data_IF_295233781533
#
_entry.id   IF_295233781533
#
_cell.length_a   1.000
_cell.length_b   1.000
_cell.length_c   1.000
_cell.angle_alpha   90.00
_cell.angle_beta   90.00
_cell.angle_gamma   90.00
#
_symmetry.space_group_name_H-M   'P 1'
#
loop_
_entity.id
_entity.type
_entity.pdbx_description
1 polymer ?
#
# COMPACT_ATOMS: atom_id res chain seq x y z
N UNK A 1 25.32 0.71 8.05
CA UNK A 1 25.20 -0.16 7.15
C UNK A 1 23.99 -0.53 6.21
N UNK A 2 24.15 -0.58 5.61
CA UNK A 2 22.85 -1.30 4.83
C UNK A 2 22.72 -1.33 3.07
N UNK A 3 22.13 -1.71 2.25
CA UNK A 3 22.33 -1.48 0.63
C UNK A 3 22.40 -0.47 -0.23
N UNK A 4 22.75 0.15 -1.10
CA UNK A 4 22.53 1.44 -1.51
C UNK A 4 21.02 1.24 -2.46
N UNK A 5 20.75 0.03 -2.69
CA UNK A 5 19.38 -0.44 -3.48
C UNK A 5 18.87 -1.78 -3.13
N UNK A 6 17.92 -2.12 -2.89
CA UNK A 6 17.23 -3.37 -2.79
C UNK A 6 15.78 -3.49 -3.91
N UNK A 7 16.00 -4.24 -4.68
CA UNK A 7 14.84 -4.53 -5.53
C UNK A 7 14.19 -5.84 -5.92
N UNK A 8 12.92 -5.76 -6.60
CA UNK A 8 12.11 -7.16 -6.33
C UNK A 8 11.32 -7.22 -7.24
N UNK A 9 10.75 -8.75 -7.22
CA UNK A 9 9.45 -8.65 -7.49
C UNK A 9 8.94 -10.00 -6.19
N UNK A 10 8.97 -9.71 -5.34
CA UNK A 10 8.71 -10.58 -4.11
C UNK A 10 7.03 -11.62 -3.97
N UNK A 11 7.30 -12.86 -3.60
CA UNK A 11 5.93 -13.61 -3.68
C UNK A 11 4.97 -13.09 -3.21
N UNK A 12 3.80 -13.45 -4.18
CA UNK A 12 2.56 -12.61 -3.68
C UNK A 12 1.58 -14.21 -3.18
N UNK A 13 1.85 -14.22 -1.81
CA UNK A 13 0.69 -15.22 -1.61
C UNK A 13 0.03 -15.47 -0.23
N UNK A 14 -1.10 -15.71 -0.24
CA UNK A 14 -1.90 -15.16 1.93
C UNK A 14 -1.60 -16.09 2.19
N UNK A 15 -1.20 -16.27 3.85
CA UNK A 15 -0.82 -17.25 4.62
C UNK A 15 -1.80 -18.21 5.49
N UNK A 16 -3.22 -17.10 5.19
CA UNK A 16 -4.65 -17.95 5.67
C UNK A 16 -5.34 -18.71 4.52
N UNK A 17 -5.13 -19.59 3.70
CA UNK A 17 -5.43 -19.99 2.63
C UNK A 17 -7.06 -21.10 3.14
N UNK A 18 -7.18 -21.51 4.36
CA UNK A 18 -8.40 -21.83 4.97
C UNK A 18 -8.76 -20.63 5.95
N UNK A 19 -10.42 -20.87 5.77
CA UNK A 19 -11.01 -20.53 7.12
C UNK A 19 -10.28 -20.12 8.73
N UNK A 20 -9.39 -18.79 8.51
CA UNK A 20 -8.60 -18.55 9.75
C UNK A 20 -6.99 -19.76 9.73
N UNK A 21 -6.85 -20.91 9.12
CA UNK A 21 -6.27 -21.62 9.26
C UNK A 21 -4.78 -21.73 8.42
N UNK A 22 -3.34 -21.25 8.47
CA UNK A 22 -2.30 -21.66 7.54
C UNK A 22 -2.15 -23.19 7.55
N UNK A 23 -1.72 -23.53 6.36
CA UNK A 23 -1.37 -24.82 6.53
C UNK A 23 0.66 -24.87 6.83
N UNK A 24 1.70 -25.87 6.73
CA UNK A 24 2.46 -26.03 6.51
C UNK A 24 2.87 -25.74 5.27
N UNK A 25 3.66 -24.64 4.83
CA UNK A 25 4.72 -24.17 6.02
C UNK A 25 4.27 -22.49 6.48
N UNK A 26 2.90 -22.41 6.06
CA UNK A 26 2.84 -20.72 6.48
C UNK A 26 2.57 -20.43 7.95
N UNK A 27 2.10 -22.25 8.66
CA UNK A 27 1.57 -22.17 10.20
C UNK A 27 3.13 -21.65 10.85
N UNK A 28 4.33 -22.43 10.03
CA UNK A 28 5.70 -22.09 10.75
C UNK A 28 6.25 -20.07 10.81
N UNK A 29 5.86 -20.05 9.63
CA UNK A 29 6.39 -18.41 9.26
C UNK A 29 5.48 -17.57 9.87
N UNK A 30 4.14 -18.07 10.11
CA UNK A 30 3.69 -17.02 10.91
C UNK A 30 3.95 -16.97 12.22
N UNK A 31 4.15 -17.90 12.89
CA UNK A 31 4.64 -18.28 14.69
C UNK A 31 6.06 -17.25 14.42
N UNK A 32 6.79 -17.75 13.24
CA UNK A 32 8.05 -16.74 13.64
C UNK A 32 7.99 -15.14 13.18
N UNK A 33 6.95 -15.09 12.17
CA UNK A 33 6.84 -13.66 12.17
C UNK A 33 6.37 -12.56 13.15
N UNK A 34 5.48 -13.73 13.71
CA UNK A 34 4.88 -12.42 14.94
C UNK A 34 5.26 -12.53 16.36
N UNK A 35 6.72 -13.03 16.70
CA UNK A 35 7.70 -13.07 17.64
C UNK A 35 8.67 -12.27 17.54
N UNK A 36 8.73 -11.70 16.12
CA UNK A 36 9.83 -10.85 15.46
C UNK A 36 9.63 -9.15 15.28
N UNK A 37 9.86 -8.68 16.55
CA UNK A 37 9.63 -6.95 16.07
C UNK A 37 9.66 -6.42 15.07
N UNK A 38 10.86 -6.78 14.19
CA UNK A 38 11.23 -6.42 12.60
C UNK A 38 9.86 -6.58 11.38
N UNK A 39 9.09 -7.28 11.88
CA UNK A 39 8.29 -7.47 11.00
C UNK A 39 6.36 -7.04 11.73
N UNK A 40 6.67 -6.50 12.59
CA UNK A 40 5.60 -5.98 13.10
C UNK A 40 4.67 -4.71 12.26
N UNK A 41 5.57 -4.07 11.54
CA UNK A 41 4.64 -3.47 10.23
C UNK A 41 4.02 -4.35 9.25
N UNK A 42 4.02 -5.27 9.01
CA UNK A 42 3.64 -6.42 8.03
C UNK A 42 2.76 -7.10 8.93
N UNK A 43 2.08 -7.34 9.77
CA UNK A 43 1.18 -7.84 10.39
C UNK A 43 0.02 -7.34 10.50
N UNK A 44 -0.97 -7.60 11.00
CA UNK A 44 -2.71 -6.96 10.92
C UNK A 44 -3.46 -7.63 9.59
N UNK A 45 -4.82 -8.02 9.57
CA UNK A 45 -5.51 -8.07 8.31
C UNK A 45 -4.95 -9.75 8.22
N UNK A 46 -5.43 -10.22 6.91
CA UNK A 46 -5.07 -11.15 6.16
C UNK A 46 -3.59 -11.00 6.00
N UNK A 47 -2.58 -12.06 6.47
CA UNK A 47 -0.85 -11.65 6.21
C UNK A 47 -1.05 -12.07 4.51
N UNK A 48 -0.40 -11.70 3.77
CA UNK A 48 0.22 -11.55 2.67
C UNK A 48 1.63 -11.50 2.72
N UNK A 49 2.72 -12.64 1.79
CA UNK A 49 3.93 -12.59 1.97
C UNK A 49 4.49 -11.60 1.73
N UNK A 50 4.30 -10.20 0.29
CA UNK A 50 4.88 -9.41 -0.16
C UNK A 50 4.78 -8.36 0.81
N UNK A 51 4.21 -8.37 1.76
CA UNK A 51 4.02 -7.48 2.87
C UNK A 51 5.59 -7.68 3.71
N UNK A 52 6.18 -8.59 4.40
CA UNK A 52 6.92 -8.92 4.89
C UNK A 52 8.22 -8.78 4.03
N UNK A 53 7.91 -8.98 2.88
CA UNK A 53 9.40 -8.47 2.21
C UNK A 53 9.75 -7.17 1.90
N UNK A 54 8.84 -6.38 1.82
CA UNK A 54 8.42 -5.11 2.28
C UNK A 54 9.46 -4.39 3.16
N UNK A 55 8.96 -4.84 4.31
CA UNK A 55 9.14 -4.36 5.28
C UNK A 55 10.89 -4.81 5.82
N UNK A 56 11.31 -6.00 5.49
CA UNK A 56 12.42 -6.71 5.70
C UNK A 56 13.63 -5.76 4.18
N UNK A 57 12.90 -5.23 3.59
CA UNK A 57 13.78 -4.86 2.13
C UNK A 57 14.23 -3.10 2.64
N UNK A 58 12.55 -2.44 3.64
CA UNK A 58 13.12 -0.93 4.03
C UNK A 58 14.35 -1.14 5.04
N UNK A 59 14.07 -2.15 6.29
CA UNK A 59 15.44 -2.25 6.92
C UNK A 59 16.55 -3.10 6.80
N UNK A 60 16.87 -3.24 5.48
CA UNK A 60 18.05 -3.86 4.65
C UNK A 60 18.86 -2.33 3.95
N UNK A 61 18.20 -1.33 3.76
CA UNK A 61 18.38 -0.44 2.96
C UNK A 61 19.19 0.23 3.86
N UNK A 62 20.53 0.93 3.34
CA UNK A 62 21.47 1.79 3.94
C UNK A 62 20.66 3.59 3.40
N UNK A 63 20.59 3.87 4.59
CA UNK A 63 20.31 5.28 4.54
C UNK A 63 20.37 6.41 2.90
N UNK A 64 18.94 6.86 2.62
CA UNK A 64 19.37 7.45 1.30
C UNK A 64 19.40 6.46 0.33
N UNK A 65 19.78 5.35 0.39
CA UNK A 65 19.49 4.01 -0.47
C UNK A 65 17.86 3.98 -1.04
N UNK A 66 17.97 3.32 -2.42
CA UNK A 66 16.69 2.75 -3.26
C UNK A 66 15.90 1.63 -3.24
N UNK A 67 14.59 1.82 -2.81
CA UNK A 67 13.79 1.05 -2.68
C UNK A 67 12.85 0.86 -4.33
N UNK A 68 12.84 -0.47 -4.49
CA UNK A 68 11.84 -0.70 -5.65
C UNK A 68 11.41 -2.04 -6.11
N UNK A 69 9.91 -2.09 -5.65
CA UNK A 69 9.06 -3.19 -6.04
C UNK A 69 7.84 -3.59 -6.99
N UNK A 70 7.84 -4.51 -7.78
CA UNK A 70 6.36 -5.10 -8.28
C UNK A 70 5.61 -5.68 -7.13
N UNK A 71 4.83 -5.34 -6.55
CA UNK A 71 3.56 -5.54 -5.59
C UNK A 71 2.23 -5.62 -5.75
N UNK A 72 1.18 -6.05 -5.01
CA UNK A 72 0.25 -6.17 -5.55
C UNK A 72 -0.05 -4.21 -5.29
N UNK A 73 -1.55 -3.67 -5.55
CA UNK A 73 -2.35 -2.58 -5.93
C UNK A 73 -2.57 -2.49 -4.65
N UNK A 74 -3.08 -3.54 -4.26
CA UNK A 74 -3.35 -3.43 -2.94
C UNK A 74 -2.62 -2.55 -0.96
N UNK A 75 -1.37 -2.66 -1.28
CA UNK A 75 -0.51 -1.81 -0.62
C UNK A 75 -0.60 -0.43 -0.67
N UNK A 76 -1.52 -0.13 -2.00
CA UNK A 76 -2.15 1.43 -1.40
C UNK A 76 -3.31 1.61 -1.42
N UNK A 77 -4.20 0.73 -0.75
CA UNK A 77 -5.28 1.26 -0.49
C UNK A 77 -6.28 0.14 0.21
N UNK A 78 -5.48 -0.99 0.36
CA UNK A 78 -6.13 -2.13 1.38
C UNK A 78 -5.80 -1.88 2.84
N UNK A 79 -7.18 -2.69 3.78
CA UNK A 79 -7.33 -2.45 4.93
C UNK A 79 -6.49 -3.07 5.55
N UNK A 80 -6.08 -3.87 4.96
CA UNK A 80 -5.18 -5.44 5.89
C UNK A 80 -3.17 -4.92 5.65
N UNK A 81 -3.13 -3.85 4.79
CA UNK A 81 -1.80 -3.12 4.40
C UNK A 81 -1.50 -1.98 4.99
N UNK A 82 -2.50 -1.25 5.84
CA UNK A 82 -2.72 -0.13 5.97
C UNK A 82 -1.25 0.11 7.08
N UNK A 83 -0.86 -0.54 8.11
CA UNK A 83 0.73 -0.47 8.80
C UNK A 83 1.55 -0.69 7.76
N UNK A 84 1.67 -1.69 7.01
CA UNK A 84 3.03 -1.65 6.11
C UNK A 84 2.78 -0.01 4.85
N UNK A 85 1.81 0.10 4.38
CA UNK A 85 1.93 1.90 3.36
C UNK A 85 2.37 2.38 4.19
N UNK A 86 1.71 2.64 5.66
CA UNK A 86 2.36 3.65 6.73
C UNK A 86 3.44 3.40 7.11
N UNK A 87 4.24 2.43 7.07
CA UNK A 87 5.87 2.19 7.43
C UNK A 87 6.72 2.63 6.03
N UNK A 88 6.29 2.21 5.13
CA UNK A 88 6.89 2.63 3.76
C UNK A 88 6.96 4.17 3.58
N UNK A 89 5.53 4.75 3.71
CA UNK A 89 5.51 6.11 3.52
C UNK A 89 6.89 7.27 4.52
N UNK A 90 6.50 6.50 5.78
CA UNK A 90 7.44 7.31 6.64
C UNK A 90 8.65 6.66 7.06
N UNK A 91 9.00 5.87 6.29
CA UNK A 91 10.37 5.42 6.41
C UNK A 91 11.03 5.59 4.57
N UNK A 92 10.95 6.70 3.80
CA UNK A 92 11.23 6.98 2.49
C UNK A 92 10.94 8.83 2.41
N UNK A 93 11.71 9.14 1.52
CA UNK A 93 11.47 10.40 0.85
C UNK A 93 11.11 9.86 -1.03
N UNK A 94 10.59 11.18 -1.48
CA UNK A 94 10.72 11.03 -3.00
C UNK A 94 9.45 9.62 -3.42
N UNK A 95 8.49 9.51 -2.87
CA UNK A 95 7.96 7.73 -3.04
C UNK A 95 7.15 7.64 -4.40
N UNK A 96 7.50 6.88 -5.47
CA UNK A 96 6.38 7.14 -6.42
C UNK A 96 5.54 5.52 -6.50
N UNK A 97 4.43 5.66 -7.10
CA UNK A 97 4.10 4.70 -7.44
C UNK A 97 3.25 4.46 -9.13
N UNK A 98 3.73 3.55 -9.86
CA UNK A 98 2.83 3.40 -11.04
C UNK A 98 1.91 1.96 -10.64
N UNK A 99 0.77 2.46 -11.12
CA UNK A 99 -0.31 1.38 -10.73
C UNK A 99 -0.97 0.78 -11.95
N UNK A 100 -1.37 -0.38 -12.10
CA UNK A 100 -1.69 -0.80 -13.09
C UNK A 100 -2.89 -1.56 -12.23
N UNK A 101 -4.37 -1.29 -12.32
CA UNK A 101 -5.45 -1.44 -12.15
C UNK A 101 -6.30 -2.46 -12.42
N UNK A 102 -6.00 -2.62 -14.15
CA UNK A 102 -6.65 -3.98 -14.60
C UNK A 102 -5.94 -5.06 -14.43
N UNK A 103 -7.18 -5.65 -14.05
CA UNK A 103 -6.94 -7.36 -13.43
C UNK A 103 -8.08 -8.22 -13.81
N UNK A 104 -9.07 -7.76 -15.07
CA UNK A 104 -10.15 -8.05 -15.42
C UNK A 104 -9.96 -8.96 -16.58
N UNK A 105 -9.15 -8.39 -17.65
CA UNK A 105 -9.08 -8.63 -19.15
C UNK A 105 -7.06 -9.22 -19.04
N UNK A 106 -7.24 -10.76 -19.06
CA UNK A 106 -5.90 -10.88 -19.21
C UNK A 106 -4.58 -10.94 -19.77
N UNK A 107 -5.16 -10.05 -20.95
CA UNK A 107 -4.34 -9.44 -22.21
C UNK A 107 -3.89 -8.02 -21.82
N UNK A 108 -4.55 -7.20 -21.17
CA UNK A 108 -4.26 -5.85 -20.38
C UNK A 108 -3.41 -6.31 -18.86
N UNK A 109 -3.56 -7.42 -18.32
CA UNK A 109 -2.79 -7.51 -17.17
C UNK A 109 -1.40 -7.63 -17.01
N UNK A 110 -0.42 -7.01 -16.11
CA UNK A 110 0.76 -7.23 -15.73
C UNK A 110 1.38 -8.32 -15.74
N UNK A 111 1.15 -9.39 -15.08
CA UNK A 111 1.09 -10.37 -15.01
C UNK A 111 0.01 -11.67 -15.63
N UNK A 112 0.00 -12.18 -17.43
CA UNK A 112 -1.29 -12.78 -17.53
C UNK A 112 -2.30 -13.02 -16.45
N UNK A 113 -1.15 -14.64 -16.18
CA UNK A 113 -2.08 -15.78 -15.21
C UNK A 113 -2.58 -15.37 -14.10
N UNK A 114 -1.99 -14.02 -13.10
CA UNK A 114 -2.29 -13.29 -12.22
C UNK A 114 -3.85 -12.47 -12.26
N UNK A 115 -4.45 -13.25 -11.67
CA UNK A 115 -5.98 -12.16 -11.61
C UNK A 115 -5.34 -11.47 -10.35
N UNK A 116 -4.80 -9.93 -10.47
CA UNK A 116 -4.34 -9.04 -9.39
C UNK A 116 -4.00 -7.63 -9.98
N UNK A 117 -4.37 -6.41 -9.64
CA UNK A 117 -3.87 -5.04 -9.45
C UNK A 117 -2.66 -5.12 -9.22
N UNK A 118 -1.58 -4.44 -10.20
CA UNK A 118 -0.28 -4.25 -9.76
C UNK A 118 -0.29 -3.37 -9.60
N UNK A 119 1.23 -2.89 -8.74
CA UNK A 119 1.76 -1.68 -8.42
C UNK A 119 3.40 -1.59 -8.79
N UNK A 120 4.30 -1.10 -9.22
CA UNK A 120 5.65 -0.55 -9.13
C UNK A 120 5.85 0.49 -8.22
N UNK A 121 6.52 0.53 -7.05
CA UNK A 121 6.94 1.22 -5.77
C UNK A 121 8.21 1.43 -5.84
N UNK A 122 8.63 2.74 -6.04
CA UNK A 122 9.70 3.08 -6.13
C UNK A 122 10.02 4.57 -5.46
N UNK A 123 11.36 4.41 -4.02
CA UNK A 123 11.06 5.42 -3.51
C UNK A 123 12.95 5.55 -2.59
N UNK A 124 13.12 6.71 -2.19
CA UNK A 124 14.48 6.59 -1.02
C UNK A 124 14.10 6.95 0.17
N UNK A 125 15.59 5.44 0.86
CA UNK A 125 15.45 5.60 2.74
C UNK A 125 15.37 7.06 2.93
N UNK A 126 14.69 7.49 3.92
CA UNK A 126 14.70 8.74 4.67
C UNK A 126 14.49 8.64 5.98
N UNK A 127 15.10 8.67 7.04
CA UNK A 127 14.79 8.34 8.17
C UNK A 127 13.60 9.86 9.30
N UNK A 128 14.08 10.66 8.35
CA UNK A 128 13.20 11.95 8.87
C UNK A 128 11.59 12.37 8.13
N UNK A 129 11.31 11.36 7.50
CA UNK A 129 10.18 11.47 6.94
C UNK A 129 8.91 11.17 7.60
N UNK A 130 8.02 12.94 8.31
CA UNK A 130 7.11 12.86 8.94
C UNK A 130 5.87 12.52 8.36
N UNK A 131 4.76 12.07 9.17
CA UNK A 131 3.16 12.40 8.31
C UNK A 131 3.05 13.47 7.74
N UNK A 132 3.46 15.11 8.14
CA UNK A 132 3.05 15.95 7.36
C UNK A 132 4.50 15.93 6.12
N UNK A 133 5.15 15.57 6.12
CA UNK A 133 6.09 15.80 5.07
C UNK A 133 6.07 14.18 4.20
N UNK A 134 5.22 13.26 4.46
CA UNK A 134 5.03 11.91 3.60
C UNK A 134 4.22 12.23 2.30
N UNK A 135 4.37 11.77 1.63
CA UNK A 135 4.07 11.85 0.19
C UNK A 135 4.37 10.90 -0.93
N UNK A 136 3.17 10.15 -2.14
CA UNK A 136 3.48 9.73 -3.08
C UNK A 136 3.14 10.38 -4.07
N UNK A 137 3.96 10.14 -5.29
CA UNK A 137 3.31 10.60 -6.97
C UNK A 137 2.80 9.34 -7.35
N UNK A 138 1.94 8.98 -7.45
CA UNK A 138 0.85 8.25 -8.16
C UNK A 138 0.54 8.22 -9.78
N UNK A 139 1.31 7.21 -10.58
CA UNK A 139 0.69 7.44 -12.14
C UNK A 139 0.18 6.37 -12.41
N UNK A 140 -1.53 6.09 -12.69
CA UNK A 140 -2.22 5.05 -12.96
C UNK A 140 -2.50 5.10 -15.08
N UNK A 141 -1.92 4.26 -15.13
CA UNK A 141 -1.90 3.07 -15.89
C UNK A 141 -3.17 2.55 -16.49
N UNK A 142 -4.29 2.39 -17.67
CA UNK A 142 -5.29 1.91 -17.47
C UNK A 142 -4.85 0.32 -18.15
N UNK A 143 -4.09 0.09 -18.65
CA UNK A 143 -3.76 -1.28 -18.87
C UNK A 143 -2.34 -1.61 -18.11
N UNK A 144 -1.54 -2.03 -19.06
CA UNK A 144 -0.02 -2.94 -18.39
C UNK A 144 0.99 -2.18 -19.10
N UNK A 145 0.92 -0.97 -19.92
CA UNK A 145 2.04 -0.34 -20.54
C UNK A 145 1.96 1.27 -20.03
N UNK A 146 3.56 1.42 -20.32
CA UNK A 146 4.02 2.78 -19.71
C UNK A 146 3.45 3.93 -20.46
N UNK A 147 3.26 3.25 -22.27
CA UNK A 147 3.15 3.97 -23.29
C UNK A 147 1.68 4.67 -22.67
N UNK A 148 0.48 3.53 -21.93
CA UNK A 148 -1.11 4.17 -22.06
C UNK A 148 -0.86 5.25 -21.45
N UNK A 149 -2.34 5.92 -22.17
CA UNK A 149 -2.72 7.77 -21.07
C UNK A 149 -2.61 7.45 -19.87
N UNK A 150 -1.80 8.04 -18.73
CA UNK A 150 -1.46 8.11 -17.69
C UNK A 150 -2.26 8.79 -17.02
N UNK A 151 -2.92 9.20 -16.11
CA UNK A 151 -3.23 9.58 -14.41
C UNK A 151 -2.28 10.21 -13.72
N UNK A 152 -2.02 11.37 -13.57
CA UNK A 152 -1.11 11.19 -12.28
C UNK A 152 -1.63 12.41 -10.92
N UNK A 153 -0.97 12.07 -10.02
CA UNK A 153 -1.56 12.80 -8.57
C UNK A 153 -0.10 12.91 -7.81
N UNK A 154 -0.15 13.93 -7.25
CA UNK A 154 0.37 13.84 -5.49
C UNK A 154 -0.31 13.77 -4.58
N UNK A 155 0.01 12.45 -3.65
CA UNK A 155 -1.16 12.32 -2.38
C UNK A 155 -0.36 12.32 -1.00
N UNK A 156 -0.45 13.61 -0.04
CA UNK A 156 0.37 13.63 1.20
C UNK A 156 -0.85 12.99 1.85
N UNK A 157 0.32 11.94 2.66
CA UNK A 157 -0.52 11.06 3.68
C UNK A 157 -1.33 11.88 4.72
N UNK A 158 -1.00 12.81 5.19
CA UNK A 158 -1.66 13.92 6.00
C UNK A 158 -2.87 14.21 5.15
N UNK A 159 -3.41 14.20 3.83
CA UNK A 159 -4.69 14.51 2.81
C UNK A 159 -5.53 13.19 2.83
N UNK A 160 -4.43 11.92 2.75
CA UNK A 160 -5.01 10.87 2.89
C UNK A 160 -6.09 10.34 4.37
N UNK A 161 -5.26 11.12 5.17
CA UNK A 161 -6.20 10.86 6.33
C UNK A 161 -7.64 11.55 6.55
N UNK A 162 -7.36 12.45 6.08
CA UNK A 162 -8.47 12.93 5.84
C UNK A 162 -10.07 11.98 4.64
N UNK A 163 -9.86 11.16 4.16
CA UNK A 163 -10.58 10.15 4.07
C UNK A 163 -10.61 8.84 5.15
N UNK A 164 -9.56 8.65 5.37
CA UNK A 164 -9.77 7.38 6.57
C UNK A 164 -8.34 8.01 7.46
N UNK A 165 -8.69 8.12 8.35
CA UNK A 165 -7.11 8.32 9.17
C UNK A 165 -6.76 7.29 10.03
N UNK A 166 -7.51 5.82 10.16
CA UNK A 166 -6.92 4.63 10.47
C UNK A 166 -6.18 3.43 9.40
N UNK A 167 -7.23 4.00 8.46
CA UNK A 167 -6.39 3.20 7.03
C UNK A 167 -5.01 3.82 6.21
N UNK A 168 -5.90 5.46 6.05
CA UNK A 168 -4.74 6.43 5.39
C UNK A 168 -4.80 5.95 3.74
N UNK A 169 -5.62 5.75 3.00
CA UNK A 169 -5.83 4.90 1.73
C UNK A 169 -5.18 5.71 0.49
N UNK A 170 -4.24 5.61 -0.06
CA UNK A 170 -4.20 6.07 -1.09
C UNK A 170 -5.33 6.47 -2.21
N UNK A 171 -5.64 7.47 -2.68
CA UNK A 171 -6.20 6.86 -4.00
C UNK A 171 -5.95 7.12 -5.48
N UNK A 172 -6.53 6.22 -6.15
CA UNK A 172 -6.22 6.32 -7.92
C UNK A 172 -6.76 7.39 -8.63
N UNK A 173 -6.75 8.48 -7.94
CA UNK A 173 -7.79 9.44 -9.17
C UNK A 173 -6.33 10.72 -9.38
N UNK A 174 -7.11 11.33 -10.64
CA UNK A 174 -6.03 12.62 -10.73
C UNK A 174 -6.10 13.79 -9.90
N UNK A 175 -5.47 14.94 -10.41
CA UNK A 175 -4.88 16.05 -9.41
C UNK A 175 -5.88 16.54 -8.99
N UNK A 176 -7.18 17.06 -10.39
CA UNK A 176 -9.09 17.38 -10.44
C UNK A 176 -9.43 16.57 -9.29
N UNK A 177 -9.32 15.87 -9.51
CA UNK A 177 -10.65 14.66 -8.91
C UNK A 177 -10.14 14.95 -6.98
N UNK A 178 -8.72 14.48 -6.75
CA UNK A 178 -7.97 14.86 -5.60
C UNK A 178 -8.69 16.56 -4.96
N UNK A 179 -8.51 17.51 -5.55
CA UNK A 179 -8.84 18.48 -5.22
C UNK A 179 -10.79 18.47 -4.73
N UNK A 180 -10.95 17.77 -5.60
CA UNK A 180 -12.75 17.96 -5.22
C UNK A 180 -12.78 17.29 -3.54
N UNK A 181 -11.96 15.83 -3.89
CA UNK A 181 -11.95 14.83 -2.67
C UNK A 181 -11.74 15.68 -1.23
N UNK A 182 -10.69 16.22 -1.40
CA UNK A 182 -9.69 17.12 -0.44
C UNK A 182 -11.57 17.79 0.02
N UNK A 183 -11.58 18.76 -0.77
CA UNK A 183 -12.42 20.29 -0.07
C UNK A 183 -13.94 19.15 0.65
N UNK A 184 -14.28 18.35 0.37
CA UNK A 184 -15.62 17.29 0.77
C UNK A 184 -14.93 16.90 1.80
N UNK A 185 -14.38 16.10 2.24
CA UNK A 185 -13.29 15.78 3.23
C UNK A 185 -12.96 16.46 4.32
N UNK A 186 -12.73 17.50 4.03
CA UNK A 186 -12.57 18.83 4.51
C UNK A 186 -14.27 19.75 5.42
N UNK A 187 -14.54 19.76 4.95
CA UNK A 187 -15.99 20.16 5.02
C UNK A 187 -16.20 20.40 6.62
N UNK A 188 -17.06 21.00 7.44
CA UNK A 188 -17.53 21.19 8.62
C UNK A 188 -18.63 20.78 8.41
N UNK A 189 -19.53 20.42 7.89
CA UNK A 189 -20.74 19.68 7.48
C UNK A 189 -20.55 17.95 6.84
N UNK A 190 -19.49 17.61 6.80
CA UNK A 190 -18.86 15.98 5.86
C UNK A 190 -18.43 15.61 7.30
N UNK A 191 -19.19 14.58 7.96
CA UNK A 191 -19.37 13.77 8.83
C UNK A 191 -19.22 11.96 8.02
N UNK A 192 -18.16 11.25 8.73
CA UNK A 192 -18.57 9.75 8.52
C UNK A 192 -19.21 9.05 9.29
N UNK A 193 -20.26 8.15 8.17
CA UNK A 193 -21.58 8.08 9.02
C UNK A 193 -21.39 6.87 10.30
N UNK A 194 -20.01 6.47 10.59
CA UNK A 194 -19.94 5.57 11.89
C UNK A 194 -19.34 6.69 12.91
N UNK A 195 -19.58 7.79 13.04
CA UNK A 195 -18.92 8.85 13.88
C UNK A 195 -20.53 9.26 14.65
N UNK A 196 -21.45 9.16 13.97
CA UNK A 196 -22.63 9.46 13.81
C UNK A 196 -23.82 8.22 14.88
N UNK A 197 -23.69 8.80 16.01
CA UNK A 197 -24.76 8.28 17.15
C UNK A 197 -26.10 7.05 16.58
N UNK A 198 -26.64 7.52 15.38
CA UNK A 198 -27.22 7.16 14.93
C UNK A 198 -27.64 5.54 14.14
N UNK A 199 -26.12 5.74 13.49
CA UNK A 199 -25.92 4.67 12.66
C UNK A 199 -25.04 3.87 13.27
N UNK A 200 -24.90 2.64 12.97
CA UNK A 200 -24.24 1.20 13.16
C UNK A 200 -23.35 1.24 11.71
N UNK A 201 -21.95 1.07 11.76
CA UNK A 201 -21.54 0.67 10.44
C UNK A 201 -21.48 -1.15 10.63
N UNK A 202 -22.24 -2.06 10.25
CA UNK A 202 -21.39 -3.33 10.62
C UNK A 202 -20.29 -3.66 8.96
N UNK A 203 -19.69 -4.45 9.29
CA UNK A 203 -19.17 -5.16 7.84
C UNK A 203 -20.29 -5.79 7.30
N UNK A 204 -20.99 -5.62 6.20
CA UNK A 204 -21.41 -6.72 5.55
C UNK A 204 -20.55 -8.53 5.59
N UNK A 205 -21.13 -9.14 6.08
CA UNK A 205 -20.92 -10.66 5.61
C UNK A 205 -21.48 -10.44 4.50
#
# INVERSE_FOLDING_TARGET
>A
PGFDAVIGNPPYDVMEKDRGAASWPHSALTGYVRVRPEYEQALGGKLNLFRFFVVRSLDLLGEAGWFGMIVPLALLADKSTAQTRRHLMLSTAYASADCFPQKDDPNRRIFQDAKLSTTIVACRRSSTTTQQSAQVQIHVYPGNSFGDPVRKNMVRLADAALLDPKNVPIPLVDEKNWSVCKKVHSAPHVERLGAVEAFSITRGE
#
